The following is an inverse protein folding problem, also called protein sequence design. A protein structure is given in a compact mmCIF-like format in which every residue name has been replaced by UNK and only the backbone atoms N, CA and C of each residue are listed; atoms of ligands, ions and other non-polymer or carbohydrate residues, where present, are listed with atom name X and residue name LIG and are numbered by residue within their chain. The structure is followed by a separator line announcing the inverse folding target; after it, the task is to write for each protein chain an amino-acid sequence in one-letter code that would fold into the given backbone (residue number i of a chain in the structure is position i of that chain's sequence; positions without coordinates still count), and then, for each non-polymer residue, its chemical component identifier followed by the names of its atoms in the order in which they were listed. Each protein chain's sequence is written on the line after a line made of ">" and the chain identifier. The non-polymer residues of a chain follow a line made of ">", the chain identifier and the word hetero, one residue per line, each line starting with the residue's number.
data_IF_572179955453
#
_entry.id   IF_572179955453
#
_cell.length_a   1.000
_cell.length_b   1.000
_cell.length_c   1.000
_cell.angle_alpha   90.00
_cell.angle_beta   90.00
_cell.angle_gamma   90.00
#
_symmetry.space_group_name_H-M   'P 1'
#
loop_
_entity.id
_entity.type
_entity.pdbx_description
1 polymer ?
#
# COMPACT_ATOMS: atom_id res chain seq x y z
N UNK A 1 -2.90 -16.14 20.30
CA UNK A 1 -2.25 -17.01 19.29
C UNK A 1 -3.59 -17.90 18.43
N UNK A 2 -4.58 -18.43 19.01
CA UNK A 2 -5.60 -18.95 18.61
C UNK A 2 -6.45 -18.29 16.69
N UNK A 3 -6.77 -16.81 17.44
CA UNK A 3 -6.81 -16.13 16.64
C UNK A 3 -5.94 -15.42 15.11
N UNK A 4 -4.65 -15.97 15.73
CA UNK A 4 -3.74 -15.89 14.38
C UNK A 4 -3.62 -17.27 13.03
N UNK A 5 -4.29 -18.31 13.81
CA UNK A 5 -4.25 -19.45 13.10
C UNK A 5 -5.41 -19.50 12.31
N UNK A 6 -6.84 -18.99 13.07
CA UNK A 6 -8.07 -18.93 12.59
C UNK A 6 -8.02 -18.37 11.26
N UNK A 7 -7.36 -16.92 11.68
CA UNK A 7 -7.13 -15.56 10.36
C UNK A 7 -6.25 -16.25 9.02
N UNK A 8 -5.61 -17.09 9.54
CA UNK A 8 -4.20 -17.98 8.25
C UNK A 8 -4.95 -18.44 7.85
N UNK A 9 -5.65 -19.80 8.38
CA UNK A 9 -7.07 -20.56 7.72
C UNK A 9 -8.30 -19.89 6.95
N UNK A 10 -8.41 -18.84 7.50
CA UNK A 10 -9.69 -18.21 6.50
C UNK A 10 -9.20 -17.21 5.36
N UNK A 11 -7.70 -17.14 6.02
CA UNK A 11 -7.38 -16.44 4.18
C UNK A 11 -6.80 -17.62 3.19
N UNK A 12 -6.66 -19.12 3.67
CA UNK A 12 -5.82 -20.03 2.16
C UNK A 12 -4.73 -19.99 2.89
N UNK A 13 -3.94 -19.41 3.91
CA UNK A 13 -2.75 -19.53 3.70
C UNK A 13 -2.08 -20.85 4.42
N UNK A 14 -3.11 -21.11 5.27
CA UNK A 14 -3.10 -22.84 5.67
C UNK A 14 -4.12 -23.67 5.70
N UNK A 15 -3.85 -25.36 5.89
CA UNK A 15 -4.82 -25.94 5.59
C UNK A 15 -5.16 -26.40 7.15
N UNK A 16 -6.16 -27.51 7.34
CA UNK A 16 -6.96 -27.82 8.32
C UNK A 16 -5.48 -28.59 8.98
N UNK A 17 -4.68 -29.26 8.88
CA UNK A 17 -3.36 -29.80 9.30
C UNK A 17 -2.21 -28.52 9.87
N UNK A 18 -2.87 -27.73 9.43
CA UNK A 18 -1.78 -26.28 10.06
C UNK A 18 -0.19 -26.23 8.93
N UNK A 19 -0.41 -26.98 7.90
CA UNK A 19 0.73 -26.89 7.17
C UNK A 19 0.46 -25.49 6.06
N UNK A 20 1.10 -25.05 5.20
CA UNK A 20 1.19 -23.97 4.43
C UNK A 20 1.01 -24.44 3.17
N UNK A 21 -0.38 -23.40 2.18
CA UNK A 21 -1.18 -24.08 1.10
C UNK A 21 -0.07 -23.40 0.44
N UNK A 22 -0.23 -24.63 -1.16
CA UNK A 22 0.61 -23.84 -2.25
C UNK A 22 -0.13 -23.62 -3.45
N UNK A 23 -0.51 -22.85 -4.23
CA UNK A 23 1.09 -22.11 -3.93
C UNK A 23 1.23 -20.51 -3.25
N UNK A 24 -0.26 -20.83 -2.76
CA UNK A 24 -0.89 -19.32 -2.23
C UNK A 24 -0.24 -19.36 -0.42
N UNK A 25 -0.24 -19.91 0.21
CA UNK A 25 0.29 -19.90 1.49
C UNK A 25 1.66 -19.90 1.30
N UNK A 26 2.50 -20.47 0.60
CA UNK A 26 3.58 -20.14 0.43
C UNK A 26 4.77 -18.40 -0.55
N UNK A 27 3.67 -18.28 -0.94
CA UNK A 27 3.84 -16.60 -1.61
C UNK A 27 3.46 -15.97 -0.29
N UNK A 28 2.68 -16.05 0.57
CA UNK A 28 2.08 -15.11 1.38
C UNK A 28 3.34 -15.05 2.79
N UNK A 29 3.80 -16.30 3.03
CA UNK A 29 4.88 -16.50 3.73
C UNK A 29 6.06 -15.21 3.29
N UNK A 30 6.25 -15.39 2.29
CA UNK A 30 7.46 -14.27 1.97
C UNK A 30 7.39 -12.87 1.81
N UNK A 31 5.97 -12.78 1.83
CA UNK A 31 6.04 -10.86 2.37
C UNK A 31 6.22 -10.81 3.69
N UNK A 32 7.42 -9.45 3.63
CA UNK A 32 7.57 -9.04 5.12
C UNK A 32 6.39 -8.39 5.44
N UNK A 33 4.87 -8.53 5.51
CA UNK A 33 3.72 -8.01 5.64
C UNK A 33 2.94 -8.62 6.42
N UNK A 34 1.97 -8.36 7.27
CA UNK A 34 0.73 -8.67 7.92
C UNK A 34 -0.01 -9.65 6.82
N UNK A 35 -0.43 -10.80 6.94
CA UNK A 35 -1.38 -11.87 5.56
C UNK A 35 -2.23 -10.99 5.11
N UNK A 36 -2.89 -10.44 5.46
CA UNK A 36 -4.41 -9.90 4.90
C UNK A 36 -3.19 -8.69 3.65
N UNK A 37 -2.49 -8.19 3.66
CA UNK A 37 -2.28 -7.16 2.92
C UNK A 37 -0.93 -7.93 2.09
N UNK A 38 -0.40 -9.45 2.27
CA UNK A 38 -0.15 -10.35 1.22
C UNK A 38 -1.42 -10.52 0.54
N UNK A 39 -2.01 -11.23 0.66
CA UNK A 39 -3.58 -11.74 0.04
C UNK A 39 -3.82 -10.88 -0.44
N UNK A 40 -4.23 -9.73 -0.16
CA UNK A 40 -4.65 -8.53 -1.18
C UNK A 40 -3.43 -8.17 -2.26
N UNK A 41 -2.36 -8.47 -1.94
CA UNK A 41 -1.25 -7.83 -2.98
C UNK A 41 -1.34 -9.33 -4.13
N UNK A 42 -1.84 -10.66 -3.50
CA UNK A 42 -1.56 -11.23 -4.52
C UNK A 42 -2.81 -11.72 -5.52
N UNK A 43 -3.68 -11.58 -4.72
CA UNK A 43 -5.07 -11.05 -5.56
C UNK A 43 -5.35 -9.66 -6.50
N UNK A 44 -5.14 -8.99 -5.97
CA UNK A 44 -4.71 -7.94 -6.97
C UNK A 44 -5.04 -7.50 -8.58
N UNK A 45 -4.02 -8.77 -8.81
CA UNK A 45 -4.15 -9.10 -10.36
C UNK A 45 -5.04 -9.64 -11.30
N UNK A 46 -6.11 -10.40 -10.57
CA UNK A 46 -7.31 -10.89 -10.65
C UNK A 46 -8.27 -9.74 -10.53
N UNK A 47 -8.16 -8.78 -9.45
CA UNK A 47 -9.32 -7.65 -9.85
C UNK A 47 -8.72 -6.68 -10.70
N UNK A 48 -7.75 -7.02 -11.24
CA UNK A 48 -6.79 -5.61 -12.54
C UNK A 48 -7.01 -4.25 -11.34
N UNK A 49 -6.77 -4.60 -10.25
CA UNK A 49 -6.10 -3.36 -9.29
C UNK A 49 -4.56 -3.09 -8.74
N UNK A 50 -3.79 -4.06 -9.44
CA UNK A 50 -2.43 -4.45 -8.96
C UNK A 50 -1.55 -3.11 -8.48
N UNK A 51 -1.63 -2.38 -9.59
CA UNK A 51 -0.62 -1.01 -9.11
C UNK A 51 -1.62 0.04 -7.86
N UNK A 52 -2.68 0.20 -7.67
CA UNK A 52 -3.36 0.81 -7.15
C UNK A 52 -3.40 -0.05 -5.57
N UNK A 53 -3.29 -1.71 -5.64
CA UNK A 53 -3.06 -2.23 -4.42
C UNK A 53 -1.47 -1.96 -4.05
N UNK A 54 -0.44 -2.44 -4.67
CA UNK A 54 0.69 -2.22 -3.83
C UNK A 54 1.10 -0.58 -3.65
N UNK A 55 0.04 -0.12 -4.29
CA UNK A 55 1.12 1.50 -4.28
C UNK A 55 0.23 2.00 -2.44
N UNK A 56 -1.19 1.65 -2.15
CA UNK A 56 -1.83 1.53 -1.18
C UNK A 56 -1.26 0.24 -0.05
N UNK A 57 -0.58 -0.53 -0.05
CA UNK A 57 0.06 -1.13 0.92
C UNK A 57 1.54 -1.04 0.98
N UNK A 58 2.04 -0.42 0.11
CA UNK A 58 3.23 0.14 0.62
C UNK A 58 3.42 1.77 1.48
N UNK A 59 1.91 2.34 1.23
CA UNK A 59 1.61 3.74 1.39
C UNK A 59 1.11 3.33 3.12
N UNK A 60 0.51 2.25 3.44
CA UNK A 60 0.54 1.79 4.48
C UNK A 60 1.66 1.38 5.84
N UNK A 61 2.65 1.47 4.98
CA UNK A 61 3.83 0.82 5.53
C UNK A 61 4.79 2.38 6.42
N UNK A 62 3.99 3.29 6.02
CA UNK A 62 4.64 4.74 6.29
C UNK A 62 3.48 5.47 8.03
N UNK A 63 4.24 5.74 8.24
CA UNK A 63 3.73 6.71 9.49
C UNK A 63 3.91 8.02 8.71
N UNK A 64 2.32 8.70 9.33
CA UNK A 64 1.89 10.14 9.25
C UNK A 64 2.42 10.87 7.57
N UNK A 65 1.24 10.44 6.43
CA UNK A 65 0.89 10.46 5.26
C UNK A 65 1.07 12.36 5.17
N UNK A 66 0.37 12.93 6.09
CA UNK A 66 0.56 14.46 6.02
C UNK A 66 1.30 14.69 7.55
N UNK A 67 2.11 16.26 7.31
CA UNK A 67 2.62 17.17 7.97
C UNK A 67 1.24 17.90 8.69
N UNK A 68 1.20 18.14 9.40
CA UNK A 68 0.83 19.03 10.47
C UNK A 68 1.94 20.53 11.54
N UNK A 69 2.12 21.37 10.83
CA UNK A 69 3.16 22.46 11.45
C UNK A 69 2.31 23.32 12.41
N UNK A 70 2.89 23.46 13.42
CA UNK A 70 2.51 24.32 14.15
C UNK A 70 1.54 25.13 14.51
N UNK A 71 2.40 26.29 13.59
CA UNK A 71 2.47 27.89 13.09
C UNK A 71 1.20 27.50 11.91
N UNK A 72 0.85 26.89 10.93
CA UNK A 72 0.56 26.38 10.11
C UNK A 72 -0.94 25.47 9.73
N UNK A 73 -1.05 25.08 11.16
CA UNK A 73 -2.56 23.94 11.04
C UNK A 73 -3.67 24.24 10.40
N UNK A 74 -4.12 25.60 10.48
CA UNK A 74 -5.14 25.50 9.37
C UNK A 74 -4.96 25.55 8.19
N UNK A 75 -3.63 25.64 7.68
CA UNK A 75 -3.71 25.78 5.86
C UNK A 75 -3.25 24.28 6.01
N UNK A 76 -2.30 23.59 6.73
CA UNK A 76 -2.10 22.34 6.72
C UNK A 76 -3.93 21.37 6.13
N UNK A 77 -4.62 21.82 7.36
CA UNK A 77 -5.93 21.09 7.16
C UNK A 77 -6.92 21.44 6.33
N UNK A 78 -6.57 22.79 5.46
CA UNK A 78 -6.96 22.72 3.99
C UNK A 78 -6.55 21.92 3.01
N UNK A 79 -5.44 22.35 3.02
CA UNK A 79 -4.81 21.53 1.92
C UNK A 79 -4.92 19.71 2.39
N UNK A 80 -4.96 19.16 3.39
CA UNK A 80 -5.16 17.82 3.47
C UNK A 80 -6.34 17.54 3.07
N UNK A 81 -7.95 18.69 2.86
CA UNK A 81 -8.68 18.31 2.82
C UNK A 81 -9.22 18.10 1.16
N UNK A 82 -8.63 18.50 0.64
CA UNK A 82 -7.88 18.43 -0.85
C UNK A 82 -7.64 17.40 -1.33
N UNK A 83 -6.79 15.98 -0.52
CA UNK A 83 -6.52 15.30 -0.91
C UNK A 83 -7.65 14.08 0.02
N UNK A 84 -8.48 14.34 0.88
CA UNK A 84 -9.60 13.73 1.57
C UNK A 84 -10.50 13.36 0.29
N UNK A 85 -11.05 12.01 0.58
CA UNK A 85 -11.96 10.98 -0.52
C UNK A 85 -13.03 11.00 0.33
N UNK A 86 -14.57 10.51 -0.46
CA UNK A 86 -15.07 9.88 0.55
C UNK A 86 -15.01 8.21 1.15
N UNK A 87 -14.35 7.40 0.01
CA UNK A 87 -14.02 6.34 -0.70
C UNK A 87 -13.33 5.93 0.47
N UNK A 88 -13.00 6.81 1.63
CA UNK A 88 -12.02 7.06 2.84
C UNK A 88 -10.35 6.92 2.54
N UNK A 89 -9.80 6.66 3.61
CA UNK A 89 -8.54 6.96 3.95
C UNK A 89 -7.18 5.99 2.97
N UNK A 90 -7.74 4.94 2.80
CA UNK A 90 -6.45 4.55 1.39
C UNK A 90 -6.95 5.03 -0.18
N UNK A 91 -7.90 5.51 -0.68
CA UNK A 91 -8.20 6.00 -1.40
C UNK A 91 -7.20 7.85 -1.29
N UNK A 92 -7.52 8.00 -0.31
CA UNK A 92 -6.85 9.29 -0.30
C UNK A 92 -5.14 9.44 -0.35
N UNK A 93 -4.56 8.12 0.94
CA UNK A 93 -3.17 7.76 0.22
C UNK A 93 -2.82 7.48 -0.88
N UNK A 94 -3.48 6.65 -1.77
CA UNK A 94 -3.13 6.64 -3.06
C UNK A 94 -3.21 7.68 -4.10
N UNK A 95 -4.09 8.69 -3.38
CA UNK A 95 -4.88 9.97 -4.29
C UNK A 95 -2.70 10.90 -4.47
N UNK A 96 -2.37 10.97 -2.76
CA UNK A 96 -1.45 11.44 -2.43
C UNK A 96 0.05 11.03 -3.06
N UNK A 97 0.16 9.74 -3.27
CA UNK A 97 0.94 8.99 -3.88
C UNK A 97 1.62 9.25 -5.19
N UNK A 98 0.39 9.19 -6.24
CA UNK A 98 -0.41 9.18 -7.38
C UNK A 98 0.35 10.98 -8.14
N UNK A 99 -0.43 11.71 -6.82
CA UNK A 99 0.34 12.76 -7.33
C UNK A 99 1.90 13.74 -6.98
N UNK A 100 2.14 13.05 -5.71
CA UNK A 100 3.52 13.39 -5.53
C UNK A 100 4.53 12.41 -6.57
N UNK A 101 4.06 11.50 -7.53
CA UNK A 101 4.98 10.63 -8.33
C UNK A 101 4.71 11.52 -9.25
N UNK A 102 3.13 12.17 -10.20
CA UNK A 102 3.12 12.73 -10.86
C UNK A 102 4.35 14.70 -10.69
N UNK A 103 4.27 14.63 -9.55
CA UNK A 103 5.07 15.95 -9.47
C UNK A 103 6.57 15.64 -9.31
N UNK A 104 6.86 14.32 -10.25
CA UNK A 104 8.64 14.20 -10.33
C UNK A 104 8.88 13.62 -9.08
N UNK A 105 8.42 13.19 -7.92
CA UNK A 105 8.88 13.10 -6.60
C UNK A 105 9.53 14.34 -5.67
N UNK A 106 8.96 15.66 -6.07
CA UNK A 106 9.42 16.78 -5.68
C UNK A 106 9.03 17.11 -4.28
N UNK A 107 10.50 17.27 -3.12
CA UNK A 107 10.26 17.71 -2.09
C UNK A 107 9.79 19.21 -2.05
N UNK A 108 9.22 19.79 -3.14
CA UNK A 108 9.21 21.24 -3.10
C UNK A 108 7.38 21.02 -2.87
N UNK A 109 7.60 20.24 -3.61
CA UNK A 109 5.94 19.98 -3.91
C UNK A 109 5.40 18.98 -2.16
N UNK A 110 5.73 18.44 -1.95
CA UNK A 110 5.65 17.93 -0.56
C UNK A 110 5.76 19.06 0.36
N UNK A 111 6.11 19.60 0.42
CA UNK A 111 6.44 21.01 1.70
C UNK A 111 5.59 21.87 1.46
N UNK A 112 4.89 22.29 -0.14
CA UNK A 112 3.71 23.00 -0.17
C UNK A 112 2.36 22.53 -0.18
N UNK A 113 2.27 21.03 -0.29
CA UNK A 113 1.36 20.40 0.09
C UNK A 113 1.05 19.79 1.69
N UNK A 114 1.75 20.01 2.33
CA UNK A 114 1.78 19.32 3.97
C UNK A 114 2.13 18.08 3.96
N UNK A 115 3.01 17.10 3.03
CA UNK A 115 2.93 15.94 3.01
C UNK A 115 4.70 15.57 3.32
N UNK A 116 4.50 14.14 4.10
CA UNK A 116 6.02 13.46 4.19
C UNK A 116 6.80 13.11 3.58
N UNK A 117 7.82 13.85 2.66
CA UNK A 117 8.45 13.22 2.09
C UNK A 117 9.03 12.18 1.88
N UNK A 118 9.94 12.08 3.48
CA UNK A 118 10.80 11.00 4.12
C UNK A 118 9.61 9.64 3.86
N UNK A 119 8.66 9.61 4.38
CA UNK A 119 7.52 8.91 4.39
C UNK A 119 7.02 8.35 2.41
N UNK A 120 6.60 9.37 1.79
CA UNK A 120 6.85 9.15 0.44
C UNK A 120 7.81 8.37 -0.44
N UNK A 121 8.89 8.98 0.14
CA UNK A 121 10.38 8.31 -0.31
C UNK A 121 10.18 6.74 -0.05
N UNK A 122 10.07 6.82 1.57
CA UNK A 122 9.79 5.17 1.74
C UNK A 122 9.04 3.98 1.25
N UNK A 123 7.83 4.70 1.01
CA UNK A 123 6.48 3.95 0.68
C UNK A 123 6.70 3.53 -0.86
N UNK A 124 7.69 4.85 -1.49
CA UNK A 124 8.03 4.26 -3.08
C UNK A 124 8.97 3.14 -3.15
N UNK A 125 10.33 3.32 -1.99
CA UNK A 125 10.49 1.90 -2.17
C UNK A 125 10.29 0.40 -1.53
N UNK A 126 9.41 0.56 -1.12
CA UNK A 126 8.57 -0.49 -0.55
C UNK A 126 7.54 -0.72 -1.38
N UNK A 127 7.25 0.32 -2.25
CA UNK A 127 6.88 -0.27 -3.81
C UNK A 127 7.14 -0.81 -4.86
N UNK A 128 8.44 -0.61 -5.05
CA UNK A 128 9.53 -0.78 -5.74
C UNK A 128 9.68 -2.81 -5.68
N UNK A 129 9.93 -3.05 -4.21
CA UNK A 129 10.44 -3.99 -3.81
C UNK A 129 8.98 -4.72 -3.73
N UNK A 130 7.85 -4.59 -3.10
CA UNK A 130 6.65 -5.41 -3.66
C UNK A 130 6.40 -5.67 -5.00
N UNK A 131 6.54 -4.79 -6.22
CA UNK A 131 6.79 -5.30 -7.39
C UNK A 131 7.58 -6.36 -7.84
N UNK A 132 9.03 -6.14 -7.31
CA UNK A 132 9.73 -7.40 -7.85
C UNK A 132 9.09 -8.93 -7.08
N UNK A 133 8.98 -8.96 -5.90
CA UNK A 133 8.23 -10.05 -5.38
C UNK A 133 7.40 -10.26 -6.26
N UNK A 134 6.33 -9.89 -6.35
CA UNK A 134 5.13 -10.13 -7.14
C UNK A 134 5.79 -10.63 -8.50
N UNK A 135 6.74 -9.95 -9.65
CA UNK A 135 6.87 -10.72 -10.75
C UNK A 135 7.61 -12.10 -10.62
N UNK A 136 7.76 -11.74 -9.13
CA UNK A 136 9.03 -13.69 -9.00
C UNK A 136 7.89 -14.52 -9.07
N UNK A 137 6.66 -13.93 -8.69
CA UNK A 137 5.71 -15.05 -7.88
C UNK A 137 4.51 -14.94 -9.58
N UNK A 138 5.03 -14.70 -11.10
CA UNK A 138 4.36 -14.90 -12.38
C UNK A 138 2.88 -13.93 -11.99
N UNK A 139 2.86 -12.83 -11.07
CA UNK A 139 1.74 -12.33 -10.93
C UNK A 139 1.81 -11.35 -11.95
N UNK A 140 0.88 -11.12 -13.22
CA UNK A 140 0.70 -9.89 -14.43
C UNK A 140 0.36 -8.60 -14.18
N UNK A 141 0.82 -7.37 -14.18
CA UNK A 141 0.48 -6.47 -14.05
C UNK A 141 -0.55 -5.95 -14.51
N UNK A 142 -2.16 -6.73 -14.37
CA UNK A 142 -3.04 -6.28 -14.20
C UNK A 142 -3.57 -4.77 -14.26
N UNK A 143 -3.55 -3.59 -14.41
CA UNK A 143 -4.50 -2.57 -13.94
C UNK A 143 -5.34 -2.21 -14.92
N UNK A 144 -6.61 -1.23 -14.35
CA UNK A 144 -7.10 -0.41 -14.59
C UNK A 144 -6.69 1.04 -15.61
N UNK A 145 -5.83 1.82 -14.75
CA UNK A 145 -5.07 2.31 -14.72
C UNK A 145 -3.62 2.44 -15.05
N UNK A 146 -3.08 2.21 -16.87
CA UNK A 146 -2.21 2.14 -17.08
C UNK A 146 -0.78 2.73 -17.06
N UNK A 147 -0.48 3.10 -15.67
CA UNK A 147 0.66 3.76 -14.67
C UNK A 147 1.67 3.06 -14.13
#
# INVERSE_FOLDING_TARGET
>A
MINGLELLYALGAIDETSQLTSPLGLQMAEFPLPPMHSKCLLKSAEFGCFTEMVTIVAMMQIQDVFITPYRQRHQADVIRKKFAVEEGNHITMLNVFTKFVENGRSKKWCSDHFVNYRGLMRADNVRSQLVRLLKRFEIEKVSSRGH
#
